data_IF_168856860068
#
_entry.id   IF_168856860068
#
_cell.length_a   1.000
_cell.length_b   1.000
_cell.length_c   1.000
_cell.angle_alpha   90.00
_cell.angle_beta   90.00
_cell.angle_gamma   90.00
#
_symmetry.space_group_name_H-M   'P 1'
#
loop_
_entity.id
_entity.type
_entity.pdbx_description
1 polymer ?
#
# COMPACT_ATOMS: atom_id res chain seq x y z
N UNK A 1 -11.62 -17.85 5.04
CA UNK A 1 -12.37 -16.71 5.73
C UNK A 1 -12.15 -15.63 5.77
N UNK A 2 -13.55 -14.41 5.56
CA UNK A 2 -12.98 -13.37 5.24
C UNK A 2 -13.28 -12.43 6.64
N UNK A 3 -12.24 -11.90 6.66
CA UNK A 3 -12.23 -10.83 8.49
C UNK A 3 -12.41 -9.32 8.15
N UNK A 4 -13.04 -9.05 8.58
CA UNK A 4 -13.78 -7.86 8.68
C UNK A 4 -12.97 -6.73 9.56
N UNK A 5 -11.52 -6.44 8.81
CA UNK A 5 -10.09 -5.79 10.05
C UNK A 5 -10.46 -4.69 10.93
N UNK A 6 -11.75 -3.84 10.09
CA UNK A 6 -12.24 -2.94 11.14
C UNK A 6 -13.08 -3.38 12.19
N UNK A 7 -13.73 -4.34 12.20
CA UNK A 7 -15.02 -4.82 13.36
C UNK A 7 -14.05 -6.00 14.26
N UNK A 8 -12.83 -6.55 13.33
CA UNK A 8 -11.96 -7.52 14.23
C UNK A 8 -11.79 -6.83 15.70
N UNK A 9 -11.41 -7.49 17.17
CA UNK A 9 -11.40 -7.29 18.25
C UNK A 9 -10.08 -7.87 18.33
N UNK A 10 -9.52 -8.26 17.51
CA UNK A 10 -8.12 -9.16 17.85
C UNK A 10 -8.37 -10.46 19.16
N UNK A 11 -9.62 -10.75 19.22
CA UNK A 11 -9.52 -11.56 20.20
C UNK A 11 -9.12 -13.30 20.06
N UNK A 12 -8.52 -14.02 19.02
CA UNK A 12 -8.19 -14.89 19.06
C UNK A 12 -8.93 -16.49 18.75
N UNK A 13 -10.00 -15.42 18.76
CA UNK A 13 -11.22 -16.92 18.48
C UNK A 13 -11.26 -17.62 17.33
N UNK A 14 -10.49 -17.04 16.08
CA UNK A 14 -10.56 -17.42 14.83
C UNK A 14 -9.22 -18.68 14.88
N UNK A 15 -8.45 -18.22 15.50
CA UNK A 15 -6.96 -19.54 15.69
C UNK A 15 -7.66 -20.83 16.11
N UNK A 16 -8.46 -20.29 17.60
CA UNK A 16 -8.83 -21.37 18.37
C UNK A 16 -9.06 -22.37 17.77
N UNK A 17 -10.39 -21.87 16.85
CA UNK A 17 -11.24 -22.68 16.33
C UNK A 17 -11.45 -23.60 14.89
N UNK A 18 -10.02 -23.32 14.69
CA UNK A 18 -9.42 -23.65 13.09
C UNK A 18 -9.38 -24.91 13.57
N UNK A 19 -10.02 -25.97 12.41
CA UNK A 19 -10.20 -26.95 11.94
C UNK A 19 -8.83 -27.86 11.77
N UNK A 20 -7.85 -27.08 11.19
CA UNK A 20 -6.76 -27.58 10.63
C UNK A 20 -5.86 -27.89 11.76
N UNK A 21 -4.86 -28.68 11.58
CA UNK A 21 -3.42 -29.35 12.68
C UNK A 21 -2.79 -27.89 13.08
N UNK A 22 -2.89 -26.91 11.85
CA UNK A 22 -2.14 -25.82 12.06
C UNK A 22 -3.01 -24.23 11.50
N UNK A 23 -3.22 -23.59 12.51
CA UNK A 23 -4.38 -22.55 12.36
C UNK A 23 -4.03 -21.86 10.93
N UNK A 24 -4.89 -21.71 10.12
CA UNK A 24 -4.42 -20.70 8.55
C UNK A 24 -4.99 -19.35 8.65
N UNK A 25 -4.92 -18.92 10.03
CA UNK A 25 -5.27 -17.35 10.64
C UNK A 25 -4.24 -17.32 11.88
N UNK A 26 -3.78 -16.28 11.67
CA UNK A 26 -3.24 -15.80 13.00
C UNK A 26 -3.27 -14.18 13.07
N UNK A 27 -3.85 -13.93 14.49
CA UNK A 27 -4.45 -12.54 14.98
C UNK A 27 -2.93 -11.65 15.61
N UNK A 28 -2.60 -10.65 14.66
CA UNK A 28 -1.07 -9.93 15.09
C UNK A 28 -1.85 -8.81 15.24
N UNK A 29 -0.75 -7.65 16.52
CA UNK A 29 -1.08 -6.42 16.49
C UNK A 29 -1.29 -5.44 15.03
N UNK A 30 -1.94 -4.60 15.02
CA UNK A 30 -2.39 -3.98 13.48
C UNK A 30 -1.24 -2.94 13.19
N UNK A 31 -0.28 -2.34 14.47
CA UNK A 31 0.64 -1.63 14.13
C UNK A 31 1.79 -2.78 13.28
N UNK A 32 2.10 -3.60 13.43
CA UNK A 32 3.14 -4.84 12.76
C UNK A 32 2.06 -4.98 11.31
N UNK A 33 0.96 -5.15 11.62
CA UNK A 33 0.28 -6.15 10.37
C UNK A 33 -0.28 -5.39 9.64
N UNK A 34 -0.67 -3.84 9.83
CA UNK A 34 -1.16 -3.29 8.92
C UNK A 34 -0.40 -1.94 8.30
N UNK A 35 -0.23 -2.22 6.81
CA UNK A 35 0.77 -1.12 6.35
C UNK A 35 -0.44 0.41 6.29
N UNK A 36 0.23 1.42 6.19
CA UNK A 36 -0.68 2.92 5.85
C UNK A 36 -0.88 3.37 4.20
N UNK A 37 -1.78 3.09 3.49
CA UNK A 37 -1.53 3.66 2.15
C UNK A 37 -1.06 4.75 1.77
N UNK A 38 -0.24 5.21 0.96
CA UNK A 38 0.62 6.63 0.73
C UNK A 38 -0.73 7.36 0.09
N UNK A 39 -0.58 8.77 -0.40
CA UNK A 39 -1.92 9.36 -0.47
C UNK A 39 -1.63 9.06 -2.40
N UNK A 40 -0.51 8.20 -3.02
CA UNK A 40 -0.25 7.81 -3.66
C UNK A 40 -0.51 7.27 -4.66
N UNK A 41 -1.26 6.19 -3.89
CA UNK A 41 -1.88 4.94 -4.07
C UNK A 41 -3.84 4.98 -3.89
N UNK A 42 -4.29 4.67 -4.55
CA UNK A 42 -5.79 5.27 -4.80
C UNK A 42 -5.86 3.83 -5.19
N UNK A 43 -7.26 3.88 -4.60
CA UNK A 43 -8.26 2.56 -4.49
C UNK A 43 -9.16 3.03 -5.44
N UNK A 44 -9.28 2.36 -6.75
CA UNK A 44 -9.96 2.29 -7.50
C UNK A 44 -11.30 1.77 -7.71
N UNK A 45 -11.70 1.06 -6.70
CA UNK A 45 -12.97 0.26 -6.14
C UNK A 45 -13.65 1.30 -5.19
N UNK A 46 -12.64 2.43 -4.25
CA UNK A 46 -13.56 3.36 -3.35
C UNK A 46 -13.92 4.59 -4.36
N UNK A 47 -15.14 4.97 -4.72
CA UNK A 47 -15.00 6.43 -5.70
C UNK A 47 -14.88 7.56 -4.55
N UNK A 48 -14.35 7.28 -3.32
CA UNK A 48 -14.17 8.81 -2.64
C UNK A 48 -12.91 8.63 -2.73
N UNK A 49 -11.86 7.51 -2.56
CA UNK A 49 -10.58 7.36 -2.32
C UNK A 49 -9.60 8.34 -2.86
N UNK A 50 -10.04 9.05 -4.76
CA UNK A 50 -9.39 9.80 -5.47
C UNK A 50 -9.16 11.04 -4.74
N UNK A 51 -9.99 11.38 -4.02
CA UNK A 51 -10.03 12.56 -3.06
C UNK A 51 -8.62 13.04 -2.00
N UNK A 52 -8.16 11.83 -1.72
CA UNK A 52 -6.84 12.05 -1.19
C UNK A 52 -5.71 12.53 -1.53
N UNK A 53 -5.86 12.77 -3.12
CA UNK A 53 -4.83 13.07 -4.26
C UNK A 53 -4.42 14.61 -3.82
N UNK A 54 -5.60 14.94 -3.61
CA UNK A 54 -5.67 16.65 -2.82
C UNK A 54 -4.71 16.83 -1.70
N UNK A 55 -4.34 15.91 -0.86
CA UNK A 55 -3.23 15.81 0.12
C UNK A 55 -2.09 15.62 -0.76
N UNK A 56 -1.72 15.21 -1.72
CA UNK A 56 -0.33 14.92 -2.19
C UNK A 56 0.67 16.46 -2.78
N UNK A 57 1.96 16.30 -2.39
CA UNK A 57 2.63 17.12 -2.78
C UNK A 57 2.68 17.79 -4.13
N UNK A 58 2.99 18.96 -4.52
CA UNK A 58 2.90 19.53 -5.81
C UNK A 58 3.84 18.93 -6.37
N UNK A 59 4.67 18.74 -6.12
CA UNK A 59 6.55 18.30 -6.11
C UNK A 59 6.51 16.88 -6.47
N UNK A 60 6.95 16.06 -6.97
CA UNK A 60 7.98 15.03 -6.25
C UNK A 60 9.30 15.00 -6.55
N UNK A 61 10.12 14.78 -5.91
CA UNK A 61 11.62 14.98 -5.92
C UNK A 61 12.06 13.36 -6.03
N UNK A 62 12.29 12.90 -6.77
CA UNK A 62 13.66 11.63 -6.44
C UNK A 62 14.62 12.13 -7.09
N UNK A 63 15.32 11.07 -5.15
CA UNK A 63 16.87 11.14 -5.71
C UNK A 63 17.43 10.10 -6.24
N UNK A 64 18.13 9.92 -7.29
CA UNK A 64 18.50 8.84 -8.10
C UNK A 64 19.56 8.70 -9.17
N UNK A 65 20.38 8.39 -9.80
CA UNK A 65 21.43 9.03 -10.45
C UNK A 65 20.46 9.21 -11.96
N UNK A 66 19.40 9.00 -12.04
CA UNK A 66 18.71 9.32 -13.34
C UNK A 66 17.93 10.78 -13.37
N UNK A 67 17.75 10.89 -12.21
CA UNK A 67 17.22 12.38 -11.68
C UNK A 67 18.13 13.48 -12.02
N UNK A 68 19.66 13.03 -12.54
CA UNK A 68 20.52 13.73 -12.55
C UNK A 68 20.61 14.74 -13.71
N UNK A 69 19.98 13.93 -14.23
CA UNK A 69 19.72 14.71 -15.97
C UNK A 69 18.44 15.62 -15.65
N UNK A 70 18.02 16.45 -16.52
CA UNK A 70 16.71 17.43 -16.83
C UNK A 70 15.71 16.11 -17.51
N UNK A 71 14.60 16.33 -16.99
CA UNK A 71 13.71 15.39 -17.75
C UNK A 71 12.89 14.91 -19.26
N UNK A 72 13.32 16.20 -19.55
CA UNK A 72 13.32 16.07 -21.31
C UNK A 72 14.79 15.63 -21.93
N UNK A 73 15.27 15.88 -21.30
CA UNK A 73 17.05 14.95 -21.58
C UNK A 73 16.98 13.92 -21.54
N UNK A 74 16.76 13.37 -20.51
CA UNK A 74 16.49 12.01 -20.35
C UNK A 74 15.31 11.22 -20.93
N UNK A 75 14.29 11.64 -21.73
CA UNK A 75 13.12 10.93 -22.30
C UNK A 75 13.55 11.31 -24.07
N UNK A 76 14.34 11.95 -24.26
CA UNK A 76 14.89 12.30 -25.21
C UNK A 76 15.88 11.92 -25.50
N UNK A 77 16.64 11.01 -25.13
CA UNK A 77 17.66 10.26 -24.94
C UNK A 77 17.79 9.24 -26.61
N UNK A 78 17.68 9.34 -27.65
CA UNK A 78 17.68 9.27 -28.87
C UNK A 78 18.65 7.85 -28.64
N UNK A 79 17.82 6.80 -28.89
CA UNK A 79 19.13 5.73 -29.15
C UNK A 79 19.93 5.18 -28.19
N UNK A 80 19.74 4.53 -26.92
CA UNK A 80 20.45 3.55 -25.95
C UNK A 80 20.11 2.28 -26.93
N UNK A 81 20.72 1.66 -28.14
CA UNK A 81 20.68 0.81 -28.78
C UNK A 81 22.30 0.57 -29.48
#
# INVERSE_FOLDING_TARGET
PVIHSDACTGCGLCEHACVTKKASIFVLPRSIAMGASDVRYIKGWDRRDESRLREAPAETVTETPRSEQDPLDYLNREGDR
#
